data_IF_327228745987
#
_entry.id   IF_327228745987
#
_cell.length_a   1.000
_cell.length_b   1.000
_cell.length_c   1.000
_cell.angle_alpha   90.00
_cell.angle_beta   90.00
_cell.angle_gamma   90.00
#
_symmetry.space_group_name_H-M   'P 1'
#
loop_
_entity.id
_entity.type
_entity.pdbx_description
1 polymer ?
#
# COMPACT_ATOMS: atom_id res chain seq x y z
N UNK A 1 -75.39 1.05 6.17
CA UNK A 1 -75.99 1.45 7.29
C UNK A 1 -75.28 0.72 8.57
N UNK A 2 -74.75 0.72 9.13
CA UNK A 2 -74.97 1.59 10.73
C UNK A 2 -75.39 0.57 11.58
N UNK A 3 -74.69 0.00 12.66
CA UNK A 3 -74.08 0.87 13.72
C UNK A 3 -73.50 -0.28 14.92
N UNK A 4 -72.19 0.22 15.25
CA UNK A 4 -72.22 -0.04 17.15
C UNK A 4 -72.02 -1.30 17.36
N UNK A 5 -70.50 -1.40 17.93
CA UNK A 5 -70.39 -2.03 19.74
C UNK A 5 -68.47 -2.27 19.93
N UNK A 6 -67.77 -1.23 19.74
CA UNK A 6 -66.99 -1.40 20.14
C UNK A 6 -66.26 -0.44 21.21
N UNK A 7 -67.36 -0.12 21.61
CA UNK A 7 -67.25 0.67 23.74
C UNK A 7 -66.82 -0.99 24.02
N UNK A 8 -65.49 -0.72 24.88
CA UNK A 8 -65.61 -0.47 26.34
C UNK A 8 -63.78 -0.06 26.37
N UNK A 9 -63.26 1.36 27.02
CA UNK A 9 -62.11 1.56 27.12
C UNK A 9 -61.77 0.75 28.85
N UNK A 10 -60.14 0.41 29.18
CA UNK A 10 -59.48 0.42 30.17
C UNK A 10 -59.13 -0.76 30.91
N UNK A 11 -58.14 -0.76 31.31
CA UNK A 11 -57.96 -2.03 31.98
C UNK A 11 -56.08 -2.26 31.73
N UNK A 12 -55.10 -1.49 31.70
CA UNK A 12 -53.61 -1.61 32.36
C UNK A 12 -53.21 -2.57 33.51
N UNK A 13 -53.10 -3.71 33.35
CA UNK A 13 -52.96 -4.16 34.63
C UNK A 13 -51.67 -3.44 35.58
N UNK A 14 -51.72 -2.87 36.88
CA UNK A 14 -50.28 -2.81 37.40
C UNK A 14 -49.95 -3.98 37.97
N UNK A 15 -48.86 -4.74 37.90
CA UNK A 15 -47.96 -5.48 38.36
C UNK A 15 -47.02 -6.49 38.06
N UNK A 16 -46.83 -5.91 36.36
CA UNK A 16 -45.52 -6.60 35.45
C UNK A 16 -44.22 -5.86 35.71
N UNK A 17 -43.38 -5.96 36.67
CA UNK A 17 -41.97 -5.57 36.93
C UNK A 17 -41.32 -6.51 36.55
N UNK A 18 -41.22 -7.13 35.25
CA UNK A 18 -40.47 -7.95 35.13
C UNK A 18 -38.82 -7.46 34.95
N UNK A 19 -38.32 -7.44 36.21
CA UNK A 19 -36.24 -7.19 35.91
C UNK A 19 -35.93 -7.89 34.96
N UNK A 20 -35.60 -7.09 33.94
CA UNK A 20 -34.78 -7.73 32.67
C UNK A 20 -33.43 -7.64 32.92
N UNK A 21 -32.95 -8.72 33.71
CA UNK A 21 -31.23 -8.72 34.35
C UNK A 21 -30.31 -8.87 33.46
N UNK A 22 -30.31 -8.22 32.04
CA UNK A 22 -29.57 -8.61 31.13
C UNK A 22 -28.77 -7.46 30.18
N UNK A 23 -28.00 -6.65 30.86
CA UNK A 23 -26.67 -5.62 30.74
C UNK A 23 -25.70 -5.72 31.59
N UNK A 24 -25.33 -7.44 32.05
CA UNK A 24 -23.66 -6.72 32.14
C UNK A 24 -22.47 -7.08 31.47
N UNK A 25 -23.05 -7.10 29.93
CA UNK A 25 -22.33 -7.58 29.09
C UNK A 25 -21.44 -6.15 28.94
N UNK A 26 -19.84 -6.64 28.84
CA UNK A 26 -18.74 -5.73 27.78
C UNK A 26 -17.99 -4.81 28.89
N UNK A 27 -17.13 -4.38 30.09
CA UNK A 27 -16.78 -3.48 30.60
C UNK A 27 -15.32 -4.25 31.07
N UNK A 28 -14.86 -5.29 30.23
CA UNK A 28 -13.34 -5.90 30.39
C UNK A 28 -12.69 -5.55 29.31
N UNK A 29 -12.57 -4.14 28.75
CA UNK A 29 -11.81 -3.92 27.54
C UNK A 29 -10.64 -2.74 27.14
N UNK A 30 -9.71 -2.85 28.19
CA UNK A 30 -8.68 -2.16 28.71
C UNK A 30 -7.68 -3.21 28.70
N UNK A 31 -6.69 -3.48 28.53
CA UNK A 31 -5.58 -2.31 27.65
C UNK A 31 -4.66 -3.97 26.79
N UNK A 32 -4.70 -4.07 25.43
CA UNK A 32 -3.94 -4.66 24.28
C UNK A 32 -3.02 -2.94 23.69
N UNK A 33 -2.22 -2.80 25.09
CA UNK A 33 -1.05 -1.77 24.72
C UNK A 33 0.15 -2.99 23.95
N UNK A 34 -0.21 -3.35 22.65
CA UNK A 34 0.84 -3.86 21.73
C UNK A 34 1.73 -2.24 21.08
N UNK A 35 2.89 -2.53 22.12
CA UNK A 35 3.96 -1.07 21.52
C UNK A 35 4.41 -1.46 20.02
N UNK A 36 3.83 -1.42 18.97
CA UNK A 36 4.14 -1.33 17.39
C UNK A 36 5.30 -0.29 17.51
N UNK A 37 6.33 -0.03 17.63
CA UNK A 37 7.32 0.91 16.83
C UNK A 37 6.97 1.86 15.83
N UNK A 38 6.49 2.85 15.53
CA UNK A 38 6.49 3.50 14.33
C UNK A 38 7.44 3.34 13.66
N UNK A 39 7.44 2.82 12.72
CA UNK A 39 8.30 2.77 11.20
C UNK A 39 7.23 3.38 10.62
N UNK A 40 7.28 4.96 10.03
CA UNK A 40 6.97 5.54 9.38
C UNK A 40 6.67 5.24 7.58
N UNK A 41 5.74 5.87 7.03
CA UNK A 41 5.64 5.19 5.57
C UNK A 41 4.77 4.11 5.68
N UNK A 42 3.36 4.10 5.34
CA UNK A 42 2.46 3.56 5.07
C UNK A 42 2.03 4.04 3.39
N UNK A 43 2.65 4.70 3.18
CA UNK A 43 2.61 4.98 1.92
C UNK A 43 3.50 4.43 0.96
N UNK A 44 4.64 3.44 1.36
CA UNK A 44 5.43 2.56 0.97
C UNK A 44 4.61 1.41 -0.12
N UNK A 45 3.92 1.25 0.44
CA UNK A 45 2.85 -0.04 0.03
C UNK A 45 2.60 0.15 -1.77
N UNK A 46 2.48 1.59 -2.04
CA UNK A 46 1.82 2.13 -3.66
C UNK A 46 2.45 2.80 -4.65
N UNK A 47 4.29 2.42 -4.31
CA UNK A 47 5.03 2.46 -5.39
C UNK A 47 6.50 1.66 -5.26
N UNK A 48 6.77 0.73 -3.86
CA UNK A 48 7.85 -0.26 -3.62
C UNK A 48 8.39 -1.25 -4.73
N UNK A 49 7.68 -1.42 -5.88
CA UNK A 49 7.99 -2.31 -6.82
C UNK A 49 8.66 -1.31 -8.01
N UNK A 50 7.83 -0.17 -7.88
CA UNK A 50 7.84 0.57 -9.54
C UNK A 50 9.34 1.64 -9.17
N UNK A 51 9.58 1.71 -7.86
CA UNK A 51 11.12 2.45 -7.74
C UNK A 51 12.23 1.81 -7.30
N UNK A 52 12.00 0.27 -7.13
CA UNK A 52 12.70 -0.89 -7.21
C UNK A 52 13.69 -1.14 -9.48
N UNK A 53 12.48 -0.63 -10.22
CA UNK A 53 12.68 -1.12 -11.15
C UNK A 53 13.31 0.22 -11.80
N UNK A 54 12.72 1.54 -11.26
CA UNK A 54 13.59 3.05 -11.41
C UNK A 54 15.00 3.19 -11.08
N UNK A 55 15.61 2.30 -10.28
CA UNK A 55 17.23 2.39 -9.94
C UNK A 55 17.89 1.37 -10.66
N UNK A 56 17.51 0.28 -11.50
CA UNK A 56 18.31 -0.66 -12.17
C UNK A 56 18.03 0.49 -13.41
N UNK A 57 17.00 0.99 -14.01
CA UNK A 57 17.38 2.07 -15.41
C UNK A 57 18.15 3.03 -15.05
N UNK A 58 18.28 3.33 -13.94
CA UNK A 58 19.07 4.86 -13.51
C UNK A 58 20.82 4.69 -13.66
N UNK A 59 20.89 3.43 -13.38
CA UNK A 59 21.96 2.68 -13.38
C UNK A 59 22.29 2.40 -14.58
N UNK A 60 21.58 1.78 -15.21
CA UNK A 60 21.69 1.29 -16.68
C UNK A 60 21.88 2.88 -17.74
N UNK A 61 21.15 3.67 -17.78
CA UNK A 61 21.41 4.68 -18.02
C UNK A 61 22.70 5.99 -17.74
N UNK A 62 23.06 5.74 -16.72
CA UNK A 62 24.36 6.18 -15.93
C UNK A 62 25.71 5.51 -16.65
N UNK A 63 25.63 3.73 -16.97
CA UNK A 63 26.55 3.37 -17.69
C UNK A 63 26.73 3.33 -19.02
N UNK A 64 25.22 3.91 -19.15
CA UNK A 64 24.86 3.86 -21.14
C UNK A 64 26.43 5.55 -21.29
N UNK A 65 25.34 6.46 -20.55
CA UNK A 65 26.10 8.01 -20.63
C UNK A 65 27.44 7.54 -20.97
N UNK A 66 28.04 7.17 -19.62
CA UNK A 66 29.66 6.96 -19.80
C UNK A 66 29.99 6.30 -20.65
N UNK A 67 29.68 5.08 -21.22
CA UNK A 67 29.99 4.56 -22.51
C UNK A 67 29.67 5.23 -24.08
N UNK A 68 28.63 5.65 -23.80
CA UNK A 68 28.27 6.91 -24.86
C UNK A 68 29.83 8.44 -24.96
N UNK A 69 30.14 8.99 -24.19
CA UNK A 69 31.45 9.45 -24.22
C UNK A 69 32.76 9.28 -24.29
N UNK A 70 32.65 7.69 -24.15
CA UNK A 70 34.02 7.16 -24.15
C UNK A 70 34.36 6.89 -25.80
N UNK A 71 35.14 7.47 -26.46
CA UNK A 71 35.51 7.30 -27.99
C UNK A 71 36.51 5.49 -28.20
N UNK A 72 35.33 4.72 -27.65
CA UNK A 72 36.13 3.58 -27.93
C UNK A 72 35.61 3.18 -29.59
N UNK A 73 35.13 3.64 -29.99
CA UNK A 73 34.45 3.16 -31.52
C UNK A 73 36.15 4.26 -32.51
N UNK A 74 35.81 5.07 -31.82
CA UNK A 74 37.22 5.85 -32.86
C UNK A 74 38.71 5.28 -32.39
N UNK A 75 38.70 4.75 -30.71
CA UNK A 75 40.03 4.26 -30.50
C UNK A 75 40.33 2.74 -30.96
N UNK A 76 39.20 2.04 -31.32
CA UNK A 76 39.50 0.39 -32.31
C UNK A 76 39.49 0.69 -33.23
N UNK A 77 39.11 2.09 -33.98
CA UNK A 77 38.99 2.00 -35.90
C UNK A 77 40.70 1.99 -35.72
N UNK A 78 41.13 3.32 -34.95
CA UNK A 78 42.58 3.53 -35.04
C UNK A 78 43.49 2.26 -35.01
N UNK A 79 43.44 1.76 -33.40
CA UNK A 79 44.02 0.54 -33.37
C UNK A 79 44.05 -0.52 -34.51
N UNK A 80 42.96 -0.85 -35.04
CA UNK A 80 42.57 -2.15 -36.27
C UNK A 80 43.69 -1.04 -37.49
N UNK A 81 43.20 -0.04 -37.96
CA UNK A 81 43.47 0.53 -38.98
C UNK A 81 45.16 1.20 -39.43
N UNK A 82 46.07 0.88 -37.82
CA UNK A 82 47.29 0.51 -37.43
C UNK A 82 47.83 -0.42 -38.06
N UNK A 83 47.05 -1.68 -37.35
CA UNK A 83 47.53 -2.67 -37.07
C UNK A 83 47.48 -3.30 -38.89
N UNK A 84 46.35 -2.57 -39.56
CA UNK A 84 46.10 -3.17 -40.85
C UNK A 84 47.50 -2.57 -41.53
N UNK A 85 47.73 -1.49 -41.46
CA UNK A 85 48.78 -0.67 -41.98
C UNK A 85 50.41 -1.51 -42.33
N UNK A 86 50.50 -1.84 -40.67
CA UNK A 86 51.84 -2.69 -40.58
C UNK A 86 52.56 -3.83 -40.86
N UNK A 87 50.80 -4.66 -41.72
CA UNK A 87 50.96 -5.53 -42.63
C UNK A 87 51.19 -5.53 -44.00
N UNK A 88 50.47 -4.63 -44.25
CA UNK A 88 49.72 -4.63 -45.31
C UNK A 88 50.79 -2.64 -46.40
N UNK A 89 51.92 -2.32 -45.39
CA UNK A 89 52.89 -1.33 -46.03
C UNK A 89 54.14 -2.19 -46.08
#
# INVERSE_FOLDING_TARGET
MGKRFWEDGLGHRPGDVRNDDRDTSRRAGLRGARDHGRVGDRDADRGQTSIEYLGIIAVVVAIILVLTTTDFGTMIATAITNQISQITG
#
